data_IF_973517822001
#
_entry.id   IF_973517822001
#
_cell.length_a   1.000
_cell.length_b   1.000
_cell.length_c   1.000
_cell.angle_alpha   90.00
_cell.angle_beta   90.00
_cell.angle_gamma   90.00
#
_symmetry.space_group_name_H-M   'P 1'
#
loop_
_entity.id
_entity.type
_entity.pdbx_description
1 polymer ?
#
# COMPACT_ATOMS: atom_id res chain seq x y z
N UNK A 1 4.31 -14.29 -7.26
CA UNK A 1 4.94 -13.08 -7.09
C UNK A 1 3.86 -12.17 -7.49
N UNK A 2 3.03 -11.17 -6.68
CA UNK A 2 2.16 -10.08 -7.44
C UNK A 2 3.31 -9.14 -7.99
N UNK A 3 3.39 -8.64 -9.06
CA UNK A 3 4.23 -7.83 -9.75
C UNK A 3 2.91 -6.14 -9.73
N UNK A 4 3.28 -5.38 -8.21
CA UNK A 4 2.95 -4.34 -8.42
C UNK A 4 3.57 -3.32 -8.95
N UNK A 5 2.96 -2.60 -10.17
CA UNK A 5 3.85 -1.39 -10.88
C UNK A 5 3.90 -0.30 -9.90
N UNK A 6 3.21 0.06 -9.11
CA UNK A 6 3.42 0.80 -7.85
C UNK A 6 4.30 0.27 -6.45
N UNK A 7 5.86 0.83 -6.39
CA UNK A 7 6.30 -0.15 -5.21
C UNK A 7 6.43 1.29 -4.32
N UNK A 8 5.86 1.10 -2.94
CA UNK A 8 5.40 1.55 -2.20
C UNK A 8 7.15 1.23 -0.75
N UNK A 9 7.59 1.99 -1.49
CA UNK A 9 8.72 1.61 0.00
C UNK A 9 8.23 2.14 1.26
N UNK A 10 7.58 1.04 1.98
CA UNK A 10 7.60 1.25 3.38
C UNK A 10 8.01 1.48 4.09
N UNK A 11 9.34 2.41 4.74
CA UNK A 11 10.13 2.63 5.75
C UNK A 11 9.19 1.84 7.06
N UNK A 12 9.78 0.91 6.89
CA UNK A 12 9.41 0.20 8.69
C UNK A 12 10.63 0.48 9.43
N UNK A 13 10.88 1.90 10.17
CA UNK A 13 11.78 2.10 10.81
C UNK A 13 10.93 2.10 11.89
N UNK A 14 11.48 0.98 12.85
CA UNK A 14 11.00 0.84 14.08
C UNK A 14 11.43 2.25 15.41
N UNK A 15 12.37 3.22 14.27
CA UNK A 15 13.03 4.16 15.30
C UNK A 15 11.97 4.98 15.66
N UNK A 16 11.21 4.98 14.48
CA UNK A 16 10.23 6.26 14.41
C UNK A 16 8.98 5.96 15.15
N UNK A 17 9.08 6.03 16.37
CA UNK A 17 7.83 5.70 17.43
C UNK A 17 6.68 6.89 17.19
N UNK A 18 5.30 6.35 16.36
CA UNK A 18 4.74 7.44 16.22
C UNK A 18 3.87 7.49 17.41
N UNK A 19 3.90 6.47 18.44
CA UNK A 19 3.38 6.72 19.96
C UNK A 19 3.95 7.96 20.78
N UNK A 20 5.22 8.57 20.59
CA UNK A 20 5.73 9.69 20.58
C UNK A 20 5.08 11.17 20.15
N UNK A 21 5.49 10.99 18.80
CA UNK A 21 4.77 12.27 17.66
C UNK A 21 3.29 12.63 18.86
N UNK A 22 2.51 11.27 18.38
CA UNK A 22 1.19 11.40 19.49
C UNK A 22 1.01 11.93 20.07
N UNK A 23 1.71 11.64 21.55
CA UNK A 23 2.02 11.86 22.81
C UNK A 23 2.15 13.40 23.23
N UNK A 24 3.44 13.49 22.31
CA UNK A 24 3.88 15.37 21.91
C UNK A 24 2.85 16.33 21.47
N UNK A 25 2.21 15.81 20.16
CA UNK A 25 1.09 16.78 19.61
C UNK A 25 -0.45 16.80 20.69
N UNK A 26 -0.76 15.67 21.03
CA UNK A 26 -1.69 15.66 21.83
C UNK A 26 -1.39 16.65 23.41
N UNK A 27 -0.58 16.08 23.77
CA UNK A 27 -0.13 16.86 25.25
C UNK A 27 0.25 18.92 24.83
N UNK A 28 -0.23 19.35 23.75
CA UNK A 28 0.27 20.30 23.44
C UNK A 28 -1.09 21.39 23.85
N UNK A 29 -0.90 21.91 24.74
CA UNK A 29 -1.81 22.95 25.45
C UNK A 29 -3.08 23.69 24.26
N UNK A 30 -2.34 24.26 22.96
CA UNK A 30 -3.08 24.46 22.28
C UNK A 30 -3.90 23.59 21.41
N UNK A 31 -3.87 22.24 21.59
CA UNK A 31 -4.88 21.35 20.78
C UNK A 31 -6.10 21.31 21.43
N UNK A 32 -6.04 21.45 22.83
CA UNK A 32 -7.28 21.87 23.74
C UNK A 32 -8.53 22.06 23.07
N UNK A 33 -7.98 23.37 22.25
CA UNK A 33 -8.82 24.03 21.56
C UNK A 33 -9.51 24.05 20.27
N UNK A 34 -8.64 22.91 19.39
CA UNK A 34 -8.44 22.72 18.22
C UNK A 34 -9.67 21.90 17.51
N UNK A 35 -9.86 22.52 16.13
CA UNK A 35 -11.61 21.35 15.58
C UNK A 35 -10.63 20.11 15.33
N UNK A 36 -11.62 19.18 15.09
CA UNK A 36 -11.45 17.64 14.35
C UNK A 36 -10.54 18.04 13.04
N UNK A 37 -10.80 19.25 12.29
CA UNK A 37 -10.51 19.20 10.97
C UNK A 37 -8.61 19.61 11.32
N UNK A 38 -8.78 20.99 12.29
CA UNK A 38 -7.14 21.37 12.64
C UNK A 38 -6.67 20.63 13.21
N UNK A 39 -6.55 19.68 14.29
CA UNK A 39 -6.01 18.54 14.19
C UNK A 39 -5.38 17.75 13.48
N UNK A 40 -6.03 17.49 12.74
CA UNK A 40 -5.87 16.50 11.47
C UNK A 40 -4.66 17.48 10.52
N UNK A 41 -4.90 18.56 10.41
CA UNK A 41 -3.99 19.42 9.60
C UNK A 41 -3.09 19.64 10.15
N UNK A 42 -2.58 20.08 11.58
CA UNK A 42 -1.56 19.91 12.51
C UNK A 42 -0.58 18.81 12.27
N UNK A 43 -1.58 17.60 12.52
CA UNK A 43 -0.57 16.15 12.61
C UNK A 43 0.00 15.78 11.30
N UNK A 44 -0.98 15.91 9.91
CA UNK A 44 -0.07 15.87 8.68
C UNK A 44 1.20 16.72 8.61
N UNK A 45 0.82 18.01 8.90
CA UNK A 45 1.61 19.05 8.83
C UNK A 45 3.47 18.29 9.42
N UNK A 46 3.05 17.91 10.73
CA UNK A 46 4.17 17.31 11.64
C UNK A 46 4.73 16.24 11.45
N UNK A 47 3.45 15.70 10.45
CA UNK A 47 4.35 14.21 9.63
C UNK A 47 5.20 14.97 8.98
N UNK A 48 4.93 15.59 7.77
CA UNK A 48 6.06 15.78 6.95
C UNK A 48 6.90 16.64 7.28
N UNK A 49 7.05 17.81 7.99
CA UNK A 49 8.27 18.43 8.92
C UNK A 49 9.06 17.31 9.36
N UNK A 50 8.65 16.44 10.19
CA UNK A 50 9.14 15.10 10.71
C UNK A 50 9.84 14.73 9.32
N UNK A 51 9.53 13.86 8.69
CA UNK A 51 10.07 13.07 7.61
C UNK A 51 10.89 14.26 6.84
N UNK A 52 10.75 15.23 6.29
CA UNK A 52 11.77 16.59 5.75
C UNK A 52 12.83 16.66 6.74
N UNK A 53 12.57 17.21 8.06
CA UNK A 53 13.81 17.32 8.86
C UNK A 53 15.06 15.89 8.53
N UNK A 54 14.51 14.65 9.12
CA UNK A 54 14.97 13.32 8.64
C UNK A 54 15.75 13.11 7.50
N UNK A 55 15.97 14.12 6.57
CA UNK A 55 15.97 13.82 4.77
C UNK A 55 15.64 12.82 4.43
N UNK A 56 14.70 12.22 4.57
CA UNK A 56 13.77 10.83 4.31
C UNK A 56 13.91 10.68 2.75
N UNK A 57 13.70 12.15 2.08
CA UNK A 57 13.29 12.29 0.51
C UNK A 57 15.16 11.62 0.11
N UNK A 58 16.09 12.24 0.56
CA UNK A 58 17.28 12.19 0.57
C UNK A 58 18.25 10.87 0.77
N UNK A 59 17.19 10.04 1.49
CA UNK A 59 17.51 8.64 1.73
C UNK A 59 17.00 7.61 0.76
N UNK A 60 15.78 8.35 0.26
CA UNK A 60 14.89 7.34 -1.03
C UNK A 60 16.22 7.87 -2.21
N UNK A 61 16.95 8.47 -2.44
CA UNK A 61 17.55 9.14 -3.98
C UNK A 61 18.65 8.19 -3.27
N UNK A 62 19.07 8.10 -2.29
CA UNK A 62 20.56 6.93 -1.75
C UNK A 62 20.14 5.66 -2.23
N UNK A 63 18.85 5.19 -1.84
CA UNK A 63 18.39 4.10 -2.20
C UNK A 63 18.29 3.68 -3.70
N UNK A 64 17.61 4.17 -4.43
CA UNK A 64 17.35 4.22 -6.05
C UNK A 64 18.65 4.15 -6.59
N UNK A 65 19.69 5.00 -6.08
CA UNK A 65 20.73 4.98 -6.98
C UNK A 65 22.34 4.50 -5.81
N UNK A 66 21.28 3.49 -5.11
CA UNK A 66 22.35 2.35 -4.38
C UNK A 66 24.00 2.42 -3.73
N UNK A 67 23.49 4.28 -3.00
CA UNK A 67 25.12 4.80 -2.62
C UNK A 67 25.55 4.36 -2.18
N UNK A 68 26.84 3.89 -2.51
CA UNK A 68 27.90 3.34 -1.58
C UNK A 68 28.56 3.76 -0.65
N UNK A 69 28.60 3.49 1.30
CA UNK A 69 28.56 4.06 2.12
C UNK A 69 29.91 4.70 2.32
N UNK A 70 30.77 4.18 2.09
CA UNK A 70 32.48 4.79 2.03
C UNK A 70 32.64 5.64 0.74
N UNK A 71 32.55 5.19 -0.21
CA UNK A 71 32.77 6.44 -1.33
C UNK A 71 31.72 7.43 -1.11
N UNK A 72 30.50 7.21 -1.18
CA UNK A 72 29.60 7.76 -1.59
C UNK A 72 28.95 8.06 -3.47
N UNK A 73 29.36 7.57 -3.99
CA UNK A 73 29.28 7.11 -5.26
C UNK A 73 27.94 6.49 -5.53
N UNK A 74 27.44 6.78 -6.82
CA UNK A 74 25.82 6.27 -7.08
C UNK A 74 26.30 4.99 -8.52
N UNK A 75 25.08 4.37 -8.13
CA UNK A 75 25.16 3.42 -9.84
C UNK A 75 23.68 3.13 -10.01
N UNK A 76 23.73 3.05 -11.25
CA UNK A 76 22.14 3.00 -12.29
C UNK A 76 21.30 1.92 -11.77
N UNK A 77 22.23 0.46 -11.50
CA UNK A 77 21.64 -0.96 -11.33
C UNK A 77 20.71 -1.17 -10.96
N UNK A 78 19.46 -0.43 -9.58
CA UNK A 78 18.55 -0.61 -8.96
C UNK A 78 17.51 0.39 -10.45
N UNK A 79 17.78 1.48 -10.88
CA UNK A 79 16.80 1.96 -11.71
C UNK A 79 16.58 1.23 -12.93
N UNK A 80 18.01 0.88 -13.62
CA UNK A 80 17.80 -0.11 -14.93
C UNK A 80 16.87 -1.81 -14.39
N UNK A 81 17.74 -2.34 -13.44
CA UNK A 81 16.83 -3.48 -13.28
C UNK A 81 15.16 -3.24 -12.70
N UNK A 82 14.95 -2.16 -12.15
CA UNK A 82 13.55 -1.97 -11.90
C UNK A 82 12.51 -1.24 -13.25
N UNK A 83 13.43 -0.60 -14.53
CA UNK A 83 12.65 -0.67 -15.39
C UNK A 83 12.36 -1.63 -16.49
N UNK A 84 13.51 -2.85 -16.16
CA UNK A 84 13.38 -4.51 -16.98
C UNK A 84 11.85 -4.64 -15.84
N UNK A 85 12.49 -5.02 -14.86
CA UNK A 85 10.87 -5.75 -14.28
C UNK A 85 9.84 -5.36 -14.32
N UNK A 86 9.84 -3.92 -14.17
CA UNK A 86 8.29 -3.30 -14.41
C UNK A 86 8.11 -3.18 -16.02
N UNK A 87 8.55 -3.83 -16.81
CA UNK A 87 8.66 -3.94 -18.26
C UNK A 87 8.00 -4.91 -18.36
N UNK A 88 7.18 -5.13 -19.30
CA UNK A 88 6.26 -6.29 -19.74
C UNK A 88 6.39 -6.74 -21.17
N UNK A 89 6.12 -7.44 -22.14
CA UNK A 89 6.36 -8.53 -23.15
C UNK A 89 6.12 -7.39 -24.27
N UNK A 90 4.94 -6.38 -23.87
CA UNK A 90 4.36 -5.56 -24.67
C UNK A 90 6.03 -4.36 -25.14
N UNK A 91 6.16 -3.72 -23.37
CA UNK A 91 7.11 -2.51 -23.37
C UNK A 91 8.89 -2.86 -23.98
N UNK A 92 9.00 -4.18 -23.79
CA UNK A 92 9.79 -4.95 -25.18
C UNK A 92 10.41 -4.37 -25.93
N UNK A 93 9.23 -5.48 -26.26
CA UNK A 93 8.91 -5.14 -28.28
C UNK A 93 8.41 -3.63 -28.66
N UNK A 94 8.31 -3.12 -28.07
CA UNK A 94 7.85 -1.46 -28.21
C UNK A 94 9.12 -0.64 -28.07
N UNK A 95 10.05 -1.07 -27.24
CA UNK A 95 11.40 -0.60 -26.92
C UNK A 95 12.79 -1.16 -27.95
N UNK A 96 12.67 -1.87 -28.00
CA UNK A 96 13.27 -2.66 -29.95
C UNK A 96 12.86 -2.20 -30.85
N UNK A 97 11.73 -1.74 -31.30
CA UNK A 97 11.18 -1.03 -32.28
C UNK A 97 11.18 0.59 -32.18
N UNK A 98 11.67 0.87 -31.53
CA UNK A 98 12.04 2.35 -31.01
C UNK A 98 13.12 2.87 -31.56
N UNK A 99 13.25 3.98 -31.77
CA UNK A 99 14.47 4.91 -32.09
C UNK A 99 15.87 4.91 -31.32
N UNK A 100 15.36 4.72 -29.48
CA UNK A 100 16.01 4.94 -28.24
C UNK A 100 16.55 3.39 -28.06
N UNK A 101 15.78 2.01 -28.34
CA UNK A 101 16.02 0.75 -28.05
C UNK A 101 15.70 0.32 -26.39
N UNK A 102 16.24 -0.50 -25.96
CA UNK A 102 16.37 -0.76 -24.74
C UNK A 102 16.49 0.43 -24.04
N UNK A 103 16.94 2.13 -23.94
CA UNK A 103 17.28 2.80 -23.45
C UNK A 103 15.69 3.08 -22.88
N UNK A 104 14.67 3.19 -23.13
CA UNK A 104 13.61 3.65 -23.07
C UNK A 104 13.11 3.31 -21.96
N UNK A 105 13.65 1.61 -21.90
CA UNK A 105 12.94 0.71 -20.38
C UNK A 105 13.83 1.29 -19.39
N UNK A 106 15.00 1.70 -19.14
CA UNK A 106 15.56 2.50 -18.64
C UNK A 106 15.50 4.12 -18.57
N UNK A 107 14.88 4.64 -19.00
CA UNK A 107 13.84 6.08 -18.77
C UNK A 107 12.44 5.61 -17.88
N UNK A 108 11.71 4.28 -17.78
CA UNK A 108 10.82 3.73 -17.50
C UNK A 108 11.25 3.62 -16.04
N UNK A 109 12.46 3.41 -16.12
CA UNK A 109 13.22 3.14 -14.60
C UNK A 109 13.13 4.34 -13.93
N UNK A 110 14.09 5.41 -14.36
CA UNK A 110 13.90 6.73 -13.81
C UNK A 110 12.44 7.47 -13.76
N UNK A 111 11.62 7.12 -14.48
CA UNK A 111 10.11 7.93 -14.24
C UNK A 111 9.67 7.40 -12.89
N UNK A 112 9.81 5.87 -12.36
CA UNK A 112 9.56 5.30 -11.42
C UNK A 112 9.88 5.57 -9.97
N UNK A 113 11.07 6.57 -10.23
CA UNK A 113 11.71 7.09 -8.88
C UNK A 113 10.44 8.68 -8.61
N UNK A 114 9.95 9.13 -9.48
CA UNK A 114 8.74 9.96 -9.30
C UNK A 114 7.89 9.69 -8.52
N UNK A 115 7.42 8.12 -8.87
CA UNK A 115 6.44 7.47 -8.05
C UNK A 115 6.71 7.16 -6.61
N UNK A 116 8.20 7.37 -5.81
CA UNK A 116 8.41 6.64 -4.57
C UNK A 116 7.30 7.57 -3.73
N UNK A 117 6.56 6.60 -2.71
CA UNK A 117 5.99 7.15 -1.73
C UNK A 117 6.46 6.76 -0.66
N UNK A 118 6.16 6.88 0.32
CA UNK A 118 6.37 7.35 2.07
C UNK A 118 5.25 7.19 2.63
N UNK A 119 4.46 6.16 3.01
CA UNK A 119 3.18 5.77 4.16
C UNK A 119 3.78 5.87 5.30
N UNK A 120 2.83 6.57 6.09
CA UNK A 120 3.26 6.77 7.60
C UNK A 120 1.79 6.26 8.18
N UNK A 121 1.58 5.18 9.23
CA UNK A 121 0.49 4.26 9.60
C UNK A 121 0.24 4.76 11.31
N UNK A 122 -0.39 5.36 11.49
CA UNK A 122 -0.82 5.27 13.19
C UNK A 122 -2.06 4.61 13.43
N UNK A 123 -1.68 3.33 13.79
CA UNK A 123 -2.29 2.43 14.56
C UNK A 123 -2.59 2.26 15.89
N UNK A 124 -4.01 2.17 16.32
CA UNK A 124 -4.45 2.30 17.34
C UNK A 124 -5.62 0.92 17.64
N UNK A 125 -5.19 0.62 18.79
CA UNK A 125 -5.63 -0.88 19.07
C UNK A 125 -6.44 -1.03 20.13
N UNK A 126 -7.66 -1.42 19.78
CA UNK A 126 -8.72 -1.73 21.64
C UNK A 126 -8.50 -3.33 21.53
N UNK A 127 -8.00 -3.35 22.86
CA UNK A 127 -8.28 -4.83 23.44
C UNK A 127 -10.16 -5.19 23.27
N UNK A 128 -10.45 -5.92 22.84
CA UNK A 128 -11.79 -6.02 23.11
C UNK A 128 -12.25 -7.19 23.81
N UNK A 129 -11.69 -7.66 24.44
CA UNK A 129 -11.69 -9.00 25.54
C UNK A 129 -12.44 -8.77 26.34
N UNK A 130 -13.59 -9.28 26.38
CA UNK A 130 -14.28 -8.88 27.65
C UNK A 130 -13.99 -8.70 28.58
N UNK A 131 -13.33 -7.87 29.21
CA UNK A 131 -13.18 -7.96 30.80
C UNK A 131 -14.43 -7.50 31.39
N UNK A 132 -14.93 -8.10 32.59
CA UNK A 132 -15.35 -7.99 33.66
C UNK A 132 -16.91 -6.67 33.58
N UNK A 133 -17.55 -6.65 32.18
CA UNK A 133 -18.61 -5.55 32.62
C UNK A 133 -19.85 -6.21 31.68
N UNK A 134 -21.21 -5.81 31.98
CA UNK A 134 -22.30 -6.55 30.94
C UNK A 134 -22.27 -5.96 29.64
N UNK A 135 -22.00 -4.09 30.09
CA UNK A 135 -21.80 -3.39 29.39
C UNK A 135 -21.02 -3.86 27.62
N UNK A 136 -20.26 -4.90 27.98
CA UNK A 136 -19.18 -5.03 26.60
C UNK A 136 -19.90 -6.44 26.11
N UNK A 137 -21.00 -7.23 26.65
CA UNK A 137 -21.87 -8.02 26.08
C UNK A 137 -22.60 -7.05 24.87
N UNK A 138 -22.78 -6.38 25.03
CA UNK A 138 -23.79 -4.74 23.89
C UNK A 138 -22.99 -4.70 22.96
N UNK A 139 -21.34 -5.00 23.20
CA UNK A 139 -20.66 -4.52 21.62
C UNK A 139 -20.36 -5.54 21.45
N UNK A 140 -20.03 -6.76 22.09
CA UNK A 140 -19.35 -8.03 21.25
C UNK A 140 -20.76 -8.17 19.72
N UNK A 141 -22.24 -8.25 20.66
CA UNK A 141 -22.99 -8.46 19.56
C UNK A 141 -23.15 -7.75 18.52
N UNK A 142 -23.00 -6.45 19.32
CA UNK A 142 -22.65 -5.65 17.71
C UNK A 142 -21.40 -5.96 16.72
N UNK A 143 -20.44 -6.69 17.63
CA UNK A 143 -19.12 -6.53 16.13
C UNK A 143 -19.20 -7.89 15.69
N UNK A 144 -19.98 -8.62 16.32
CA UNK A 144 -20.38 -10.61 15.73
C UNK A 144 -21.41 -10.33 14.41
N UNK A 145 -22.37 -9.31 14.11
CA UNK A 145 -23.00 -9.28 13.59
C UNK A 145 -24.65 -9.93 13.56
N UNK A 146 -25.59 -9.58 12.92
CA UNK A 146 -26.83 -10.14 13.02
C UNK A 146 -26.76 -12.05 12.90
N UNK A 147 -25.94 -12.21 11.68
CA UNK A 147 -25.86 -13.35 11.18
C UNK A 147 -24.88 -14.51 12.45
N UNK A 148 -24.66 -14.10 13.43
CA UNK A 148 -23.80 -14.76 14.30
C UNK A 148 -24.51 -14.80 15.98
N UNK A 149 -25.69 -14.09 15.99
CA UNK A 149 -26.04 -14.09 17.07
C UNK A 149 -26.94 -15.31 17.59
N UNK A 150 -27.88 -16.27 16.88
CA UNK A 150 -28.80 -17.17 17.09
C UNK A 150 -27.39 -18.38 17.41
N UNK A 151 -26.22 -18.36 16.93
CA UNK A 151 -25.50 -19.66 17.36
C UNK A 151 -24.40 -19.41 18.16
N UNK A 152 -24.03 -18.33 18.39
CA UNK A 152 -22.83 -17.78 19.54
C UNK A 152 -24.13 -17.84 20.89
N UNK A 153 -25.32 -17.10 20.37
CA UNK A 153 -26.25 -16.76 21.64
C UNK A 153 -26.60 -18.42 22.50
N UNK A 154 -26.83 -19.60 21.66
CA UNK A 154 -27.41 -20.55 22.12
C UNK A 154 -26.01 -21.88 22.29
N UNK A 155 -24.89 -21.51 21.88
CA UNK A 155 -23.27 -22.03 22.53
C UNK A 155 -23.22 -21.09 24.12
N UNK A 156 -23.62 -19.84 23.91
CA UNK A 156 -23.07 -19.09 24.98
C UNK A 156 -23.74 -19.59 26.40
N UNK A 157 -25.07 -19.70 26.02
CA UNK A 157 -25.97 -19.47 27.03
C UNK A 157 -25.73 -21.47 27.79
N UNK A 158 -25.33 -22.14 26.79
CA UNK A 158 -25.24 -23.45 27.16
C UNK A 158 -24.08 -23.60 28.20
N UNK A 159 -23.17 -23.13 27.60
CA UNK A 159 -21.10 -22.78 28.42
C UNK A 159 -21.70 -22.59 29.77
N UNK A 160 -22.37 -21.61 29.63
CA UNK A 160 -22.88 -20.88 31.28
C UNK A 160 -23.65 -21.60 31.62
N UNK A 161 -24.43 -22.25 31.63
CA UNK A 161 -25.19 -23.44 32.18
C UNK A 161 -24.93 -24.92 32.87
N UNK A 162 -23.79 -24.67 32.08
CA UNK A 162 -22.98 -26.20 31.76
C UNK A 162 -21.86 -26.23 33.03
N UNK A 163 -20.80 -24.96 32.54
CA UNK A 163 -19.63 -25.10 32.96
C UNK A 163 -19.87 -24.24 34.38
N UNK A 164 -20.68 -23.40 34.73
CA UNK A 164 -20.41 -21.95 36.09
C UNK A 164 -19.07 -20.61 35.27
N UNK A 165 -18.47 -20.90 34.07
CA UNK A 165 -17.47 -20.02 33.54
C UNK A 165 -18.21 -18.80 33.04
N UNK A 166 -17.55 -17.89 33.83
CA UNK A 166 -17.65 -16.90 33.36
C UNK A 166 -17.39 -16.11 31.90
N UNK A 167 -18.25 -15.67 31.25
CA UNK A 167 -19.10 -15.71 30.01
C UNK A 167 -17.47 -14.43 29.78
N UNK A 168 -16.22 -13.60 30.68
CA UNK A 168 -15.44 -13.10 30.46
C UNK A 168 -14.13 -13.50 30.04
N UNK A 169 -13.98 -14.71 30.21
CA UNK A 169 -12.85 -15.74 29.79
C UNK A 169 -13.38 -16.63 28.69
N UNK A 170 -13.99 -16.46 28.08
CA UNK A 170 -14.79 -17.08 26.87
C UNK A 170 -14.15 -16.23 25.20
N UNK A 171 -14.30 -14.91 25.17
CA UNK A 171 -14.10 -14.47 24.35
C UNK A 171 -12.99 -13.29 24.18
N UNK A 172 -12.42 -13.32 23.35
CA UNK A 172 -11.05 -12.34 22.67
C UNK A 172 -11.29 -11.80 21.15
N UNK A 173 -10.81 -10.56 21.75
CA UNK A 173 -11.19 -9.33 20.39
C UNK A 173 -9.97 -8.13 20.28
N UNK A 174 -9.79 -7.99 19.04
CA UNK A 174 -8.87 -6.79 19.00
C UNK A 174 -10.21 -5.94 17.93
N UNK A 175 -9.82 -4.61 18.13
CA UNK A 175 -10.29 -4.12 17.32
C UNK A 175 -9.10 -2.56 16.83
N UNK A 176 -9.37 -2.33 15.95
CA UNK A 176 -7.85 -1.57 15.12
C UNK A 176 -8.38 -0.85 14.14
N UNK A 177 -7.64 0.51 14.53
CA UNK A 177 -8.22 1.98 13.71
C UNK A 177 -6.85 2.06 13.24
N UNK A 178 -6.71 2.55 11.73
CA UNK A 178 -5.28 2.33 10.75
C UNK A 178 -5.64 4.03 10.16
N UNK A 179 -4.73 4.90 10.91
CA UNK A 179 -4.65 6.23 9.59
C UNK A 179 -3.65 6.33 9.06
N UNK A 180 -3.41 5.59 7.42
CA UNK A 180 -2.27 6.19 7.06
C UNK A 180 -2.34 7.48 6.20
N UNK A 181 -0.75 7.91 6.18
CA UNK A 181 -0.76 9.54 5.69
C UNK A 181 -0.40 8.97 4.33
N UNK A 182 -0.05 9.42 3.17
CA UNK A 182 0.84 9.27 2.36
C UNK A 182 1.23 10.72 1.52
N UNK A 183 2.82 10.24 1.33
CA UNK A 183 3.42 11.21 1.19
C UNK A 183 4.36 11.18 -0.39
N UNK A 184 4.37 11.71 -1.40
CA UNK A 184 5.17 12.04 -2.43
C UNK A 184 6.65 12.23 -2.45
N UNK A 185 7.72 11.56 -3.08
CA UNK A 185 8.98 12.21 -3.26
C UNK A 185 8.66 13.24 -4.61
N UNK A 186 9.19 14.83 -4.17
CA UNK A 186 9.44 15.60 -5.11
C UNK A 186 10.45 15.47 -5.93
N UNK A 187 10.48 14.28 -7.20
CA UNK A 187 11.64 14.11 -8.21
C UNK A 187 10.46 14.93 -9.22
N UNK A 188 11.26 15.73 -9.57
CA UNK A 188 10.97 16.11 -11.44
C UNK A 188 11.69 16.14 -11.96
N UNK A 189 11.87 16.46 -13.10
CA UNK A 189 12.94 16.61 -14.22
C UNK A 189 13.76 18.50 -13.96
N UNK A 190 13.63 19.41 -12.66
CA UNK A 190 14.78 20.23 -12.49
C UNK A 190 15.49 19.46 -11.55
N UNK A 191 14.79 18.86 -10.52
CA UNK A 191 15.40 17.67 -9.46
C UNK A 191 16.59 17.09 -10.06
N UNK A 192 15.75 16.10 -10.87
CA UNK A 192 16.70 15.15 -12.01
C UNK A 192 17.87 16.01 -12.30
N UNK A 193 17.68 16.92 -12.67
CA UNK A 193 19.07 17.36 -13.80
C UNK A 193 20.07 18.40 -12.57
N UNK A 194 19.52 18.87 -11.61
CA UNK A 194 20.18 18.92 -10.51
C UNK A 194 21.41 18.05 -9.82
N UNK A 195 20.51 17.00 -9.78
CA UNK A 195 21.24 15.93 -9.16
C UNK A 195 22.20 15.55 -10.07
N UNK A 196 21.81 14.93 -11.32
CA UNK A 196 22.82 14.54 -12.33
C UNK A 196 24.24 15.32 -12.63
N UNK A 197 23.87 16.42 -12.56
CA UNK A 197 24.59 17.43 -12.82
C UNK A 197 25.97 17.72 -12.20
N UNK A 198 25.58 18.26 -10.90
CA UNK A 198 25.81 18.74 -9.39
C UNK A 198 26.59 17.72 -8.57
N UNK A 199 25.50 16.51 -8.34
CA UNK A 199 25.46 15.77 -7.46
C UNK A 199 26.21 14.32 -7.84
N UNK A 200 25.54 14.07 -9.00
CA UNK A 200 26.10 12.36 -9.00
C UNK A 200 27.58 12.26 -9.97
N UNK A 201 28.20 11.35 -9.35
CA UNK A 201 29.81 10.55 -9.46
C UNK A 201 29.27 9.23 -9.26
N UNK A 202 30.43 8.04 -10.18
CA UNK A 202 30.43 7.03 -10.16
C UNK A 202 31.17 6.40 -9.54
N UNK A 203 31.82 4.87 -8.89
CA UNK A 203 33.21 4.32 -8.30
C UNK A 203 34.01 4.91 -9.47
N UNK A 204 33.94 5.15 -11.04
CA UNK A 204 35.15 4.89 -11.76
C UNK A 204 35.95 6.65 -11.28
N UNK A 205 34.92 7.35 -11.07
CA UNK A 205 35.20 8.80 -10.93
C UNK A 205 35.06 9.65 -9.85
N UNK A 206 35.68 9.06 -8.42
CA UNK A 206 35.48 9.63 -7.01
C UNK A 206 35.28 11.06 -7.02
N UNK A 207 34.52 12.16 -5.84
CA UNK A 207 34.55 12.98 -6.27
C UNK A 207 34.05 13.47 -4.86
N UNK A 208 35.22 13.40 -3.68
CA UNK A 208 34.69 13.53 -2.58
C UNK A 208 34.31 14.77 -2.65
N UNK A 209 34.26 15.87 -3.37
CA UNK A 209 33.46 17.45 -3.27
C UNK A 209 32.16 17.26 -3.61
N UNK A 210 31.70 16.32 -4.75
CA UNK A 210 30.58 16.43 -4.72
C UNK A 210 29.83 15.36 -3.98
N UNK A 211 30.06 14.65 -2.76
CA UNK A 211 29.82 13.66 -1.73
C UNK A 211 29.49 14.77 -0.31
N UNK A 212 30.90 15.14 -0.02
CA UNK A 212 30.43 16.89 0.24
C UNK A 212 29.14 17.44 0.64
N UNK A 213 29.15 17.82 -0.69
CA UNK A 213 27.97 18.61 -1.42
C UNK A 213 26.34 18.12 -1.06
N UNK A 214 26.36 16.30 -1.90
CA UNK A 214 25.28 15.27 -1.46
C UNK A 214 24.21 14.99 -0.27
N UNK A 215 25.78 15.14 0.90
CA UNK A 215 25.63 15.20 2.28
C UNK A 215 24.54 16.28 2.95
N UNK A 216 25.14 17.72 2.31
CA UNK A 216 24.51 18.60 2.81
C UNK A 216 23.22 19.04 2.13
N UNK A 217 22.85 18.50 0.94
CA UNK A 217 22.16 18.63 0.30
C UNK A 217 20.32 17.75 0.44
N UNK A 218 20.84 16.73 1.06
CA UNK A 218 19.91 14.97 1.22
C UNK A 218 18.54 16.40 1.82
N UNK A 219 18.48 17.42 2.48
CA UNK A 219 17.31 17.63 2.84
C UNK A 219 16.37 18.91 1.82
N UNK A 220 16.93 19.00 0.70
CA UNK A 220 16.17 19.67 -0.54
C UNK A 220 15.76 18.44 -1.09
N UNK A 221 16.06 17.46 -1.58
CA UNK A 221 15.17 16.16 -1.56
C UNK A 221 13.29 16.23 -0.75
N UNK A 222 11.84 16.96 -0.83
CA UNK A 222 11.25 17.35 -0.42
C UNK A 222 10.11 16.01 -0.43
N UNK A 223 9.37 15.37 0.44
CA UNK A 223 8.26 14.82 0.90
C UNK A 223 7.11 15.31 0.99
N UNK A 224 6.12 15.58 0.01
CA UNK A 224 4.80 16.48 -0.34
C UNK A 224 3.54 15.33 0.41
N UNK A 225 3.06 16.29 1.01
CA UNK A 225 1.66 15.42 1.12
C UNK A 225 0.45 15.15 0.43
N UNK A 226 0.14 14.17 0.10
CA UNK A 226 -0.49 13.85 -1.02
C UNK A 226 -2.02 13.60 -0.39
N UNK A 227 -2.34 12.80 0.86
CA UNK A 227 -3.82 12.06 1.38
C UNK A 227 -3.49 11.60 2.49
N UNK A 228 -4.67 11.14 3.25
CA UNK A 228 -4.71 10.09 4.12
C UNK A 228 -5.86 9.21 3.98
N UNK A 229 -6.15 7.56 4.47
CA UNK A 229 -7.72 7.28 5.01
C UNK A 229 -7.43 6.88 5.90
N UNK A 230 -8.52 6.53 6.87
CA UNK A 230 -8.88 6.29 7.79
C UNK A 230 -9.79 4.78 8.03
N UNK A 231 -9.22 3.69 8.07
CA UNK A 231 -10.01 2.46 8.16
C UNK A 231 -10.28 2.29 9.35
N UNK A 232 -10.91 0.99 9.81
CA UNK A 232 -11.48 0.09 10.85
C UNK A 232 -11.78 -0.68 10.24
N UNK A 233 -11.55 -2.13 11.07
CA UNK A 233 -11.02 -3.68 11.30
C UNK A 233 -11.09 -3.84 12.48
N UNK A 234 -11.87 -5.26 12.87
CA UNK A 234 -12.08 -6.09 13.74
C UNK A 234 -12.38 -7.32 13.79
N UNK A 235 -11.92 -8.29 14.58
CA UNK A 235 -12.04 -9.91 14.83
C UNK A 235 -12.17 -10.32 16.32
N UNK A 236 -12.93 -10.82 16.58
CA UNK A 236 -13.20 -11.75 17.96
C UNK A 236 -13.42 -13.50 17.56
N UNK A 237 -12.61 -13.94 18.77
CA UNK A 237 -13.02 -15.44 18.72
C UNK A 237 -13.48 -16.03 20.05
N UNK A 238 -13.71 -17.55 20.03
CA UNK A 238 -13.68 -18.08 21.38
C UNK A 238 -12.05 -18.40 22.18
N UNK A 239 -12.05 -18.01 23.34
CA UNK A 239 -10.80 -18.55 23.94
C UNK A 239 -10.04 -19.31 23.79
N UNK A 240 -8.92 -19.76 23.43
CA UNK A 240 -8.14 -21.06 23.32
C UNK A 240 -8.51 -21.53 21.61
N UNK A 241 -9.57 -21.06 20.89
CA UNK A 241 -9.67 -21.23 19.07
C UNK A 241 -9.40 -20.84 18.53
N UNK A 242 -8.43 -19.65 18.37
CA UNK A 242 -7.55 -18.68 17.73
C UNK A 242 -6.32 -18.32 18.69
N UNK A 243 -5.23 -18.45 17.96
CA UNK A 243 -3.91 -17.46 18.65
C UNK A 243 -4.08 -16.22 18.80
N UNK A 244 -4.10 -15.86 19.87
CA UNK A 244 -4.59 -13.93 19.82
C UNK A 244 -3.43 -13.55 19.19
N UNK A 245 -2.23 -13.56 19.19
CA UNK A 245 -1.05 -13.00 18.85
C UNK A 245 -1.25 -13.01 17.07
N UNK A 246 -1.57 -14.27 16.35
CA UNK A 246 -1.88 -14.33 15.04
C UNK A 246 -2.96 -13.49 14.58
N UNK A 247 -4.42 -13.40 15.42
CA UNK A 247 -5.52 -12.72 15.56
C UNK A 247 -5.12 -11.04 15.73
N UNK A 248 -4.34 -10.82 16.44
CA UNK A 248 -3.94 -9.46 16.22
C UNK A 248 -2.96 -8.96 15.43
N UNK A 249 -2.43 -10.11 14.52
CA UNK A 249 -1.05 -9.62 13.59
C UNK A 249 -2.32 -10.04 12.46
N UNK A 250 -3.13 -10.10 12.38
CA UNK A 250 -3.83 -10.96 11.37
C UNK A 250 -4.95 -9.10 10.97
N UNK A 251 -5.72 -8.54 12.07
CA UNK A 251 -6.42 -7.69 12.03
C UNK A 251 -5.67 -6.64 11.35
N UNK A 252 -4.33 -6.36 12.32
CA UNK A 252 -3.27 -4.99 11.90
C UNK A 252 -3.00 -5.17 10.60
N UNK A 253 -2.35 -6.16 10.09
CA UNK A 253 -2.13 -6.16 8.46
C UNK A 253 -3.02 -5.99 7.51
N UNK A 254 -4.29 -6.49 7.61
CA UNK A 254 -5.55 -6.52 6.86
C UNK A 254 -5.97 -5.07 6.50
N UNK A 255 -5.95 -4.02 8.09
CA UNK A 255 -6.31 -2.53 8.20
C UNK A 255 -5.46 -1.91 7.18
N UNK A 256 -4.20 -2.38 7.61
CA UNK A 256 -3.21 -1.70 6.54
C UNK A 256 -3.55 -1.47 5.05
N UNK A 257 -3.48 -2.84 4.96
CA UNK A 257 -3.47 -3.56 3.28
C UNK A 257 -5.20 -2.20 3.23
N UNK A 258 -6.12 -2.45 3.59
CA UNK A 258 -7.31 -1.70 3.45
C UNK A 258 -7.24 -0.31 3.40
N UNK A 259 -6.16 0.17 4.51
CA UNK A 259 -6.04 1.72 4.39
C UNK A 259 -5.20 2.52 2.90
N UNK A 260 -4.57 1.36 2.65
CA UNK A 260 -3.83 1.24 1.33
C UNK A 260 -4.95 1.25 -0.08
N UNK A 261 -5.47 0.40 0.09
CA UNK A 261 -6.41 0.01 -0.82
C UNK A 261 -7.59 1.60 -0.89
N UNK A 262 -8.33 2.20 0.02
CA UNK A 262 -8.86 3.33 -0.20
C UNK A 262 -7.76 3.95 -0.56
N UNK A 263 -6.70 4.61 0.20
CA UNK A 263 -5.83 5.32 -0.64
C UNK A 263 -5.64 5.26 -1.97
N UNK A 264 -5.29 3.87 -3.05
CA UNK A 264 -5.19 3.48 -3.92
C UNK A 264 -6.70 4.13 -4.87
N UNK A 265 -7.88 3.89 -4.35
CA UNK A 265 -9.42 4.48 -4.91
C UNK A 265 -9.46 5.96 -4.90
N UNK A 266 -8.60 6.13 -3.75
CA UNK A 266 -9.25 8.12 -3.66
C UNK A 266 -7.74 8.58 -4.58
N UNK A 267 -7.35 8.72 -4.73
CA UNK A 267 -5.37 9.71 -5.24
C UNK A 267 -5.04 8.67 -6.43
N UNK A 268 -5.52 9.29 -7.56
CA UNK A 268 -4.93 8.62 -9.14
C UNK A 268 -3.64 8.55 -9.22
N UNK A 269 -3.16 9.36 -8.61
CA UNK A 269 -1.20 9.57 -8.99
C UNK A 269 -0.82 7.81 -7.80
N UNK A 270 -1.63 6.93 -6.89
CA UNK A 270 -1.47 6.04 -6.00
C UNK A 270 -2.18 4.72 -6.81
N UNK A 271 -2.95 4.78 -7.93
CA UNK A 271 -3.94 3.90 -8.18
C UNK A 271 -2.91 2.62 -8.78
N UNK A 272 -3.45 1.57 -8.56
CA UNK A 272 -2.71 0.54 -9.04
C UNK A 272 -3.00 0.12 -10.36
N UNK A 273 -1.72 -0.30 -11.33
CA UNK A 273 -2.18 -0.88 -12.45
C UNK A 273 -1.72 -2.05 -12.36
N UNK A 274 -2.44 -3.54 -13.00
CA UNK A 274 -2.08 -4.89 -12.84
C UNK A 274 -2.40 -5.44 -14.41
N UNK A 275 -1.30 -6.08 -14.86
CA UNK A 275 -1.13 -6.29 -16.11
C UNK A 275 -2.43 -7.63 -16.45
N UNK A 276 -3.05 -7.74 -16.97
CA UNK A 276 -3.57 -9.15 -17.49
C UNK A 276 -2.65 -10.09 -18.10
N UNK A 277 -3.01 -11.56 -17.47
CA UNK A 277 -2.07 -12.45 -17.47
C UNK A 277 -2.49 -13.58 -18.62
N UNK A 278 -3.53 -13.02 -18.92
CA UNK A 278 -4.84 -14.09 -19.75
C UNK A 278 -5.34 -13.94 -20.26
N UNK A 279 -5.86 -14.00 -21.83
CA UNK A 279 -7.69 -13.64 -22.45
C UNK A 279 -8.21 -14.39 -22.43
N UNK A 280 -7.99 -15.82 -22.18
CA UNK A 280 -8.40 -17.18 -22.12
C UNK A 280 -8.28 -17.88 -21.20
N UNK A 281 -9.13 -18.23 -19.97
CA UNK A 281 -9.80 -17.17 -18.47
C UNK A 281 -8.90 -15.66 -19.04
N UNK A 282 -9.72 -14.39 -19.36
CA UNK A 282 -9.38 -13.26 -19.10
C UNK A 282 -8.83 -13.10 -17.30
N UNK A 283 -8.18 -13.02 -17.06
CA UNK A 283 -7.57 -12.88 -15.67
C UNK A 283 -6.74 -11.86 -15.39
N UNK A 284 -6.07 -11.22 -14.04
CA UNK A 284 -4.65 -10.86 -13.32
C UNK A 284 -4.66 -11.09 -11.89
N UNK A 285 -3.69 -10.54 -11.36
CA UNK A 285 -2.78 -11.28 -10.02
C UNK A 285 -3.14 -9.62 -9.77
N UNK A 286 -4.88 -9.41 -9.01
CA UNK A 286 -4.90 -8.52 -8.17
C UNK A 286 -6.35 -9.11 -7.74
N UNK A 287 -6.53 -8.78 -6.29
CA UNK A 287 -7.69 -9.59 -5.44
C UNK A 287 -8.17 -8.81 -4.01
N UNK A 288 -8.73 -9.39 -3.22
CA UNK A 288 -9.65 -8.70 -2.19
C UNK A 288 -8.80 -8.03 -1.28
N UNK A 289 -7.34 -8.17 -1.62
CA UNK A 289 -6.06 -7.21 -0.66
C UNK A 289 -6.19 -5.86 -1.19
N UNK A 290 -6.59 -5.82 -2.34
CA UNK A 290 -6.48 -4.89 -3.55
C UNK A 290 -7.65 -4.16 -3.37
N UNK A 291 -8.72 -4.48 -2.90
CA UNK A 291 -10.26 -3.78 -1.91
C UNK A 291 -11.58 -4.23 -3.81
N UNK A 292 -10.81 -5.32 -4.52
CA UNK A 292 -11.51 -5.87 -5.57
C UNK A 292 -12.99 -6.52 -5.23
N UNK A 293 -14.02 -5.74 -5.26
CA UNK A 293 -15.19 -6.46 -5.04
C UNK A 293 -15.84 -6.83 -6.32
N UNK A 294 -17.20 -7.58 -6.25
CA UNK A 294 -18.61 -7.92 -7.04
C UNK A 294 -18.40 -6.67 -7.94
N UNK A 295 -18.62 -5.44 -7.50
CA UNK A 295 -18.92 -4.36 -8.24
C UNK A 295 -18.22 -3.36 -8.36
N UNK A 296 -17.18 -3.92 -8.60
CA UNK A 296 -15.87 -3.08 -8.97
C UNK A 296 -15.73 -3.20 -10.67
N UNK A 297 -14.97 -2.07 -11.15
CA UNK A 297 -15.23 -2.44 -12.33
C UNK A 297 -13.54 -1.69 -13.02
N UNK A 298 -13.17 -2.08 -13.85
CA UNK A 298 -11.63 -1.35 -14.29
C UNK A 298 -11.34 -1.15 -16.02
N UNK A 299 -10.98 -0.16 -15.99
CA UNK A 299 -10.62 -0.08 -17.72
C UNK A 299 -9.28 -1.14 -18.13
N UNK A 300 -9.42 -1.61 -19.09
CA UNK A 300 -8.34 -1.96 -19.81
C UNK A 300 -7.53 -0.82 -20.59
N UNK A 301 -6.21 -0.96 -20.36
CA UNK A 301 -5.47 0.32 -20.78
C UNK A 301 -4.25 -0.81 -21.71
N UNK A 302 -3.88 -0.15 -23.24
CA UNK A 302 -2.68 -0.13 -23.94
C UNK A 302 -2.35 1.41 -24.09
N UNK A 303 -1.06 0.54 -23.25
CA UNK A 303 0.68 1.40 -23.51
C UNK A 303 0.71 1.94 -24.95
N UNK A 304 0.29 3.04 -25.70
CA UNK A 304 1.39 3.44 -26.95
C UNK A 304 2.08 5.18 -26.53
N UNK A 305 2.79 5.18 -27.43
CA UNK A 305 4.03 6.24 -27.80
C UNK A 305 3.55 7.29 -28.14
N UNK A 306 3.42 8.20 -27.66
CA UNK A 306 3.21 9.65 -28.39
C UNK A 306 3.94 10.12 -29.42
N UNK A 307 3.41 11.22 -30.13
CA UNK A 307 4.57 11.60 -31.33
C UNK A 307 6.01 11.92 -30.93
N UNK A 308 6.04 12.58 -29.70
CA UNK A 308 7.16 12.53 -29.17
C UNK A 308 8.31 11.26 -27.96
N UNK A 309 7.26 10.64 -28.28
CA UNK A 309 8.37 9.54 -28.02
C UNK A 309 7.55 8.75 -26.62
N UNK A 310 6.68 10.04 -25.78
CA UNK A 310 6.45 9.52 -24.45
C UNK A 310 5.20 8.67 -23.87
N UNK A 311 5.27 7.60 -23.42
CA UNK A 311 4.52 6.69 -22.52
C UNK A 311 3.02 6.93 -22.64
N UNK A 312 2.21 6.81 -23.27
CA UNK A 312 0.95 7.10 -22.98
C UNK A 312 -0.41 6.12 -23.16
N UNK A 313 -0.97 6.06 -21.90
CA UNK A 313 -2.33 4.72 -21.46
C UNK A 313 -3.44 5.40 -22.65
N UNK A 314 -3.89 4.40 -23.13
CA UNK A 314 -5.42 4.74 -24.17
C UNK A 314 -5.86 3.38 -23.58
N UNK A 315 -7.62 3.89 -22.65
CA UNK A 315 -8.61 3.03 -22.69
C UNK A 315 -9.18 2.01 -23.80
N UNK A 316 -9.04 1.12 -23.54
CA UNK A 316 -9.25 -0.07 -25.03
C UNK A 316 -10.82 -0.91 -24.79
N UNK A 317 -10.88 -0.65 -23.39
CA UNK A 317 -12.33 -1.50 -23.00
C UNK A 317 -12.38 -1.40 -21.67
N UNK A 318 -13.32 -2.30 -21.12
CA UNK A 318 -14.11 -2.38 -19.70
C UNK A 318 -13.87 -3.34 -19.69
N UNK A 319 -13.53 -3.85 -18.34
CA UNK A 319 -13.82 -5.65 -17.72
C UNK A 319 -14.82 -5.33 -16.06
N UNK A 320 -15.30 -6.44 -15.81
CA UNK A 320 -15.65 -6.26 -14.84
C UNK A 320 -15.30 -8.14 -13.82
N UNK A 321 -14.61 -8.19 -12.68
CA UNK A 321 -14.76 -9.54 -11.68
C UNK A 321 -16.00 -10.09 -11.87
N UNK A 322 -15.46 -11.66 -12.42
CA UNK A 322 -16.67 -12.35 -12.67
C UNK A 322 -17.41 -13.00 -11.07
N UNK A 323 -18.24 -12.95 -10.73
CA UNK A 323 -19.10 -13.23 -9.01
C UNK A 323 -18.84 -14.90 -9.01
N UNK A 324 -18.03 -15.23 -7.51
CA UNK A 324 -17.17 -15.96 -7.43
C UNK A 324 -15.85 -16.32 -7.45
N UNK A 325 -15.25 -15.41 -8.57
CA UNK A 325 -14.01 -15.35 -9.09
C UNK A 325 -13.28 -14.56 -8.78
N UNK A 326 -12.67 -14.01 -7.44
CA UNK A 326 -12.17 -13.06 -7.22
C UNK A 326 -11.29 -13.84 -6.20
N UNK A 327 -9.79 -13.77 -6.68
CA UNK A 327 -8.99 -13.71 -5.63
C UNK A 327 -8.84 -13.44 -3.91
N UNK A 328 -8.60 -14.21 -3.02
CA UNK A 328 -8.28 -14.05 -1.66
C UNK A 328 -7.01 -14.04 -1.78
N UNK A 329 -6.21 -13.11 -2.04
CA UNK A 329 -4.93 -13.07 -1.62
C UNK A 329 -4.76 -12.01 -0.72
N UNK A 330 -5.51 -11.80 0.45
CA UNK A 330 -4.91 -11.04 1.99
C UNK A 330 -4.19 -11.88 2.88
N UNK A 331 -3.75 -11.21 3.57
CA UNK A 331 -2.84 -12.04 4.85
C UNK A 331 -3.35 -13.11 5.71
N UNK A 332 -3.14 -14.54 5.67
CA UNK A 332 -3.43 -15.23 6.44
C UNK A 332 -5.20 -15.77 5.65
N UNK A 333 -5.18 -15.67 4.29
CA UNK A 333 -6.71 -16.34 3.48
C UNK A 333 -6.64 -17.29 3.58
N UNK A 334 -5.15 -18.43 3.25
CA UNK A 334 -5.16 -19.65 3.46
C UNK A 334 -5.79 -20.72 4.04
N UNK A 335 -5.53 -20.00 5.41
CA UNK A 335 -5.81 -20.47 6.74
C UNK A 335 -7.29 -20.59 7.23
N UNK A 336 -8.10 -19.40 6.28
CA UNK A 336 -9.39 -19.56 6.72
C UNK A 336 -10.22 -19.93 5.15
N UNK A 337 -9.68 -20.76 4.59
CA UNK A 337 -10.32 -21.13 3.26
C UNK A 337 -10.62 -23.41 3.89
N UNK A 338 -11.61 -24.08 3.42
CA UNK A 338 -11.91 -24.71 3.19
C UNK A 338 -11.13 -25.67 2.10
N UNK A 339 -10.58 -26.64 2.14
CA UNK A 339 -9.69 -27.29 1.23
C UNK A 339 -10.47 -27.28 -0.26
N UNK A 340 -10.05 -27.01 -1.01
CA UNK A 340 -10.23 -26.91 -2.38
C UNK A 340 -10.55 -25.93 -3.71
N UNK A 341 -10.68 -24.93 -3.08
CA UNK A 341 -10.74 -23.37 -3.59
C UNK A 341 -9.75 -21.98 -3.87
N UNK A 342 -8.41 -22.62 -4.04
CA UNK A 342 -7.48 -21.58 -4.06
C UNK A 342 -7.62 -20.90 -5.68
N UNK A 343 -8.14 -19.86 -5.70
CA UNK A 343 -7.91 -18.73 -6.68
C UNK A 343 -6.85 -18.12 -6.29
N UNK A 344 -5.62 -18.19 -7.66
CA UNK A 344 -4.21 -17.29 -7.87
C UNK A 344 -4.47 -16.21 -8.79
N UNK A 345 -5.67 -16.29 -9.10
CA UNK A 345 -5.59 -14.64 -10.25
C UNK A 345 -7.40 -14.45 -9.87
N UNK A 346 -7.76 -13.35 -10.17
CA UNK A 346 -9.23 -12.76 -10.63
C UNK A 346 -9.65 -13.20 -11.90
N UNK A 347 -10.55 -13.38 -12.15
CA UNK A 347 -10.95 -13.76 -13.48
C UNK A 347 -12.11 -12.71 -13.71
N UNK A 348 -11.66 -12.31 -14.43
CA UNK A 348 -12.77 -10.63 -15.46
C UNK A 348 -14.13 -11.31 -16.50
N UNK A 349 -15.00 -10.49 -16.85
CA UNK A 349 -15.73 -10.65 -17.72
C UNK A 349 -15.70 -9.66 -18.61
N UNK A 350 -15.44 -9.22 -20.02
CA UNK A 350 -15.28 -8.16 -20.57
C UNK A 350 -17.06 -7.60 -20.56
N UNK A 351 -16.98 -6.21 -20.70
CA UNK A 351 -18.39 -5.46 -20.41
C UNK A 351 -18.23 -4.95 -21.68
N UNK A 352 -17.12 -4.22 -22.24
CA UNK A 352 -17.02 -3.31 -23.36
C UNK A 352 -15.33 -3.57 -24.06
N UNK A 353 -15.10 -2.74 -25.37
CA UNK A 353 -13.69 -2.75 -25.86
C UNK A 353 -13.51 -3.58 -27.28
N UNK A 354 -12.50 -3.32 -27.53
CA UNK A 354 -11.77 -3.87 -28.10
C UNK A 354 -11.57 -5.64 -28.18
N UNK A 355 -10.37 -6.41 -28.85
CA UNK A 355 -9.57 -7.89 -28.23
C UNK A 355 -9.27 -7.18 -27.18
N UNK A 356 -8.34 -8.38 -25.70
CA UNK A 356 -7.39 -7.58 -25.49
C UNK A 356 -6.54 -8.77 -25.05
N UNK A 357 -5.29 -8.18 -25.06
CA UNK A 357 -4.33 -9.22 -25.18
C UNK A 357 -3.45 -9.02 -23.85
N UNK A 358 -2.74 -10.36 -23.51
CA UNK A 358 -1.83 -10.40 -22.26
C UNK A 358 -0.54 -9.10 -22.50
N UNK A 359 -0.36 -8.76 -21.07
CA UNK A 359 0.25 -7.31 -20.72
C UNK A 359 -0.53 -6.30 -20.71
N UNK A 360 -1.56 -6.77 -21.64
CA UNK A 360 -2.61 -4.82 -21.26
C UNK A 360 -2.86 -4.56 -19.92
N UNK A 361 -2.95 -3.28 -19.67
CA UNK A 361 -3.15 -3.30 -17.89
C UNK A 361 -4.52 -2.92 -17.77
N UNK A 362 -4.76 -3.37 -16.39
CA UNK A 362 -6.20 -3.16 -15.61
C UNK A 362 -6.30 -1.71 -14.81
N UNK A 363 -6.96 -0.82 -14.58
CA UNK A 363 -7.11 0.00 -13.34
C UNK A 363 -8.26 0.36 -13.20
N UNK A 364 -8.62 0.25 -11.84
CA UNK A 364 -10.07 0.63 -11.73
C UNK A 364 -10.38 1.80 -11.00
N UNK A 365 -11.48 1.65 -12.00
CA UNK A 365 -12.89 2.82 -12.45
C UNK A 365 -13.50 3.23 -11.15
N UNK A 366 -14.24 4.73 -10.78
CA UNK A 366 -14.62 4.82 -9.77
C UNK A 366 -16.24 4.37 -10.73
#
# INVERSE_FOLDING_TARGET
LSIRRQRQMCIRDSKYNNHNLKKTIMNAPILKKMTKEEIEGSYKDAICNMLNRNKIGGRIIEKWFNRDKHTGAFDMNLVKERGFYDANILDVQQALHSARGLAQIEDAGEELISHSYVLVNDIRYVDATLKRNLQGLGVLLGMMGSAFVPIAGSALARTIGETGVAINDLVVGFKVYVTSYLFKLDWNEDVANDFYSNLWYDNANIEMSRKQLFDNQMGNYKLTYVGCATVYSGETSLAGVKNESDMFLKVCTRSIDKAISELQKSFDEFKVFSPLISTSPLCAHIGLKEGVGEDSRFEVLEKVLDSEGRTKYERVGIVKPMKGKIWDNRFMASFEKEEGFDLEYTTFEKISGRDFFPGMLIREIK
#
